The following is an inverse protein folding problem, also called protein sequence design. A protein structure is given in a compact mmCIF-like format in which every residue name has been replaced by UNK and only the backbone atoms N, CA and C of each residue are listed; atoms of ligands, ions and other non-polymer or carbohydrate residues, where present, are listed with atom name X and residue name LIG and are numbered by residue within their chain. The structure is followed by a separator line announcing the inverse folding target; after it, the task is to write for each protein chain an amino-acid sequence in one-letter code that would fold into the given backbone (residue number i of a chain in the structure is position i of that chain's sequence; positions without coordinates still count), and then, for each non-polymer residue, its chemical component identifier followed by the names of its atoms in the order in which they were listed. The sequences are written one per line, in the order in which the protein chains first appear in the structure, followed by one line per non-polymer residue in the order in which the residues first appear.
data_IF_503443641325
#
_entry.id   IF_503443641325
#
_cell.length_a   1.000
_cell.length_b   1.000
_cell.length_c   1.000
_cell.angle_alpha   90.00
_cell.angle_beta   90.00
_cell.angle_gamma   90.00
#
_symmetry.space_group_name_H-M   'P 1'
#
loop_
_entity.id
_entity.type
_entity.pdbx_description
1 polymer ?
#
# COMPACT_ATOMS: atom_id res chain seq x y z
N UNK A 1 1.73 31.56 -12.39
CA UNK A 1 2.26 30.15 -12.08
C UNK A 1 1.15 29.21 -11.18
N UNK A 2 0.26 29.34 -11.59
CA UNK A 2 -1.28 28.73 -10.32
C UNK A 2 -1.96 27.62 -11.14
N UNK A 3 -1.47 26.62 -12.47
CA UNK A 3 -1.90 26.05 -12.63
C UNK A 3 -2.14 24.35 -12.28
N UNK A 4 -1.93 24.23 -11.40
CA UNK A 4 -1.70 22.99 -10.92
C UNK A 4 -3.01 22.45 -9.41
N UNK A 5 -3.27 23.84 -9.61
CA UNK A 5 -4.48 23.79 -8.42
C UNK A 5 -5.67 22.85 -8.07
N UNK A 6 -5.55 22.11 -9.01
CA UNK A 6 -6.91 21.17 -9.20
C UNK A 6 -6.64 19.93 -8.51
N UNK A 7 -5.47 19.42 -8.21
CA UNK A 7 -5.37 19.21 -6.94
C UNK A 7 -4.55 19.46 -5.88
N UNK A 8 -4.81 18.98 -4.58
CA UNK A 8 -3.64 19.53 -3.31
C UNK A 8 -2.37 18.94 -3.78
N UNK A 9 -1.75 19.26 -4.70
CA UNK A 9 0.01 19.04 -4.65
C UNK A 9 1.10 19.35 -3.62
N UNK A 10 0.62 18.70 -2.11
CA UNK A 10 1.43 18.51 -1.45
C UNK A 10 3.04 17.59 -1.37
N UNK A 11 3.58 17.51 -0.83
CA UNK A 11 4.79 16.84 -0.83
C UNK A 11 4.63 14.93 -0.62
N UNK A 12 3.87 14.95 0.49
CA UNK A 12 3.49 13.34 0.52
C UNK A 12 2.24 12.99 -0.09
N UNK A 13 1.42 13.93 -0.99
CA UNK A 13 0.36 13.81 -2.36
C UNK A 13 1.70 13.22 -3.41
N UNK A 14 2.20 13.78 -3.75
CA UNK A 14 3.20 14.05 -4.89
C UNK A 14 3.87 12.49 -4.86
N UNK A 15 4.75 12.10 -3.19
CA UNK A 15 5.19 10.77 -3.19
C UNK A 15 4.54 9.69 -3.80
N UNK A 16 3.33 9.72 -3.22
CA UNK A 16 2.14 8.70 -3.33
C UNK A 16 1.73 8.59 -4.98
N UNK A 17 1.55 9.55 -5.51
CA UNK A 17 1.41 9.18 -6.84
C UNK A 17 2.45 8.64 -7.42
N UNK A 18 4.08 8.95 -7.68
CA UNK A 18 5.03 8.72 -7.85
C UNK A 18 5.12 7.63 -7.54
N UNK A 19 5.00 6.54 -6.29
CA UNK A 19 5.24 5.30 -5.87
C UNK A 19 3.90 4.26 -6.60
N UNK A 20 3.07 5.05 -6.51
CA UNK A 20 1.70 4.33 -7.55
C UNK A 20 2.29 3.98 -9.11
N UNK A 21 2.61 5.06 -9.82
CA UNK A 21 3.32 5.16 -11.03
C UNK A 21 4.42 4.08 -11.36
N UNK A 22 5.22 4.12 -10.55
CA UNK A 22 6.35 3.25 -10.34
C UNK A 22 5.96 1.87 -10.03
N UNK A 23 4.98 1.14 -9.21
CA UNK A 23 4.20 0.44 -9.19
C UNK A 23 3.82 -0.13 -9.83
N UNK A 24 2.81 0.33 -11.10
CA UNK A 24 2.13 0.39 -12.29
C UNK A 24 2.95 -0.28 -13.40
N UNK A 25 4.38 0.60 -13.50
CA UNK A 25 5.39 0.53 -14.48
C UNK A 25 6.45 -0.48 -14.33
N UNK A 26 6.52 -1.10 -12.79
CA UNK A 26 7.38 -2.35 -12.58
C UNK A 26 6.54 -3.12 -12.99
N UNK A 27 4.96 -3.72 -12.95
CA UNK A 27 4.26 -4.17 -13.11
C UNK A 27 3.85 -4.65 -14.26
N UNK A 28 3.67 -3.97 -15.03
CA UNK A 28 3.70 -3.69 -16.61
C UNK A 28 4.67 -4.44 -17.22
N UNK A 29 6.09 -3.89 -16.67
CA UNK A 29 7.47 -4.45 -17.22
C UNK A 29 7.48 -5.74 -16.82
N UNK A 30 7.03 -6.22 -15.76
CA UNK A 30 6.97 -7.53 -15.23
C UNK A 30 6.21 -8.94 -16.23
N UNK A 31 5.04 -8.07 -16.38
CA UNK A 31 3.49 -9.02 -17.72
C UNK A 31 4.59 -9.33 -18.75
N UNK A 32 5.09 -8.19 -19.12
CA UNK A 32 6.01 -8.09 -20.50
C UNK A 32 7.33 -9.22 -20.34
N UNK A 33 7.84 -9.09 -19.63
CA UNK A 33 9.40 -9.87 -19.37
C UNK A 33 9.01 -11.31 -19.18
N UNK A 34 7.76 -11.69 -18.25
CA UNK A 34 8.01 -12.84 -17.82
C UNK A 34 6.15 -13.17 -17.85
N UNK A 35 5.81 -13.95 -19.01
CA UNK A 35 4.99 -13.98 -19.50
C UNK A 35 3.84 -14.52 -17.87
N UNK A 36 3.03 -14.40 -17.24
CA UNK A 36 1.86 -14.78 -16.08
C UNK A 36 1.14 -15.94 -16.27
N UNK A 37 2.01 -16.86 -15.49
CA UNK A 37 1.36 -18.16 -15.48
C UNK A 37 0.16 -18.32 -14.57
N UNK A 38 -0.91 -18.23 -14.54
CA UNK A 38 -2.48 -17.97 -13.37
C UNK A 38 -2.18 -19.26 -12.99
N UNK A 39 -2.00 -18.98 -11.63
CA UNK A 39 -1.95 -19.40 -10.17
C UNK A 39 -3.28 -19.90 -9.56
N UNK A 40 -3.73 -20.54 -9.05
CA UNK A 40 -5.09 -20.66 -8.50
C UNK A 40 -4.63 -21.45 -6.93
N UNK A 41 -4.51 -20.28 -6.53
CA UNK A 41 -4.35 -19.43 -4.66
C UNK A 41 -5.37 -20.39 -4.60
N UNK A 42 -4.61 -19.97 -2.69
CA UNK A 42 -6.30 -20.59 -1.89
C UNK A 42 -7.66 -20.37 -2.22
N UNK A 43 -7.93 -19.26 -2.94
CA UNK A 43 -9.34 -18.44 -2.85
C UNK A 43 -9.96 -19.09 -3.96
N UNK A 44 -9.46 -20.18 -4.53
CA UNK A 44 -9.82 -20.99 -5.62
C UNK A 44 -10.26 -20.35 -6.91
N UNK A 45 -9.63 -18.59 -6.77
CA UNK A 45 -9.98 -17.98 -8.35
C UNK A 45 -8.54 -18.01 -9.22
N UNK A 46 -8.27 -18.61 -10.33
CA UNK A 46 -7.44 -18.29 -10.98
C UNK A 46 -6.79 -16.89 -10.53
N UNK A 47 -6.22 -16.65 -10.37
CA UNK A 47 -5.00 -15.21 -10.14
C UNK A 47 -3.65 -14.61 -11.17
N UNK A 48 -3.72 -13.43 -11.22
CA UNK A 48 -2.19 -13.19 -11.96
C UNK A 48 -1.51 -12.34 -11.17
N UNK A 49 -0.36 -12.31 -11.58
CA UNK A 49 0.49 -10.82 -10.46
C UNK A 49 0.03 -9.44 -10.14
N UNK A 50 -0.88 -9.47 -11.02
CA UNK A 50 -1.74 -7.90 -11.05
C UNK A 50 -2.67 -8.22 -10.14
N UNK A 51 -3.50 -9.45 -10.53
CA UNK A 51 -4.75 -9.47 -9.18
C UNK A 51 -4.26 -9.41 -8.04
N UNK A 52 -2.95 -10.02 -7.44
CA UNK A 52 -2.38 -9.80 -6.27
C UNK A 52 -2.04 -8.69 -5.87
N UNK A 53 -1.28 -7.87 -6.45
CA UNK A 53 -1.58 -6.83 -6.34
C UNK A 53 -2.51 -5.78 -5.84
N UNK A 54 -3.77 -5.49 -6.45
CA UNK A 54 -4.71 -5.22 -6.41
C UNK A 54 -5.15 -5.66 -5.27
N UNK A 55 -5.51 -6.79 -4.86
CA UNK A 55 -6.06 -7.33 -3.95
C UNK A 55 -5.38 -7.14 -2.37
N UNK A 56 -3.82 -6.79 -2.55
CA UNK A 56 -2.75 -6.29 -1.44
C UNK A 56 -3.26 -4.86 -0.95
N UNK A 57 -3.57 -4.02 -2.17
CA UNK A 57 -3.82 -2.47 -1.74
C UNK A 57 -5.26 -2.67 -1.15
N UNK A 58 -6.04 -3.14 -1.60
CA UNK A 58 -7.33 -2.73 -0.78
C UNK A 58 -7.38 -3.49 0.52
N UNK A 59 -6.89 -4.45 0.75
CA UNK A 59 -6.59 -5.28 2.05
C UNK A 59 -6.21 -4.05 2.40
N UNK A 60 -5.21 -3.69 1.86
CA UNK A 60 -4.08 -2.50 2.95
C UNK A 60 -5.28 -0.97 3.19
N UNK A 61 -5.84 -0.87 2.54
CA UNK A 61 -6.79 0.27 2.71
C UNK A 61 -7.99 -0.08 3.51
N UNK A 62 -8.90 -1.43 3.30
CA UNK A 62 -9.19 -1.86 4.55
C UNK A 62 -9.03 -1.80 5.91
N UNK A 63 -7.36 -2.56 6.08
CA UNK A 63 -7.50 -2.37 7.45
C UNK A 63 -6.75 -0.96 8.14
N UNK A 64 -6.56 -0.43 6.87
CA UNK A 64 -6.14 1.16 7.69
C UNK A 64 -7.76 1.68 7.82
N UNK A 65 -8.61 1.66 7.04
CA UNK A 65 -9.96 2.30 7.31
C UNK A 65 -10.39 1.50 8.72
N UNK A 66 -10.30 0.43 8.90
CA UNK A 66 -10.45 -0.61 10.53
C UNK A 66 -10.28 -0.17 11.43
N UNK A 67 -8.51 0.01 11.54
CA UNK A 67 -8.02 0.81 12.34
C UNK A 67 -8.09 2.13 12.98
N UNK A 68 -8.22 3.32 11.82
CA UNK A 68 -8.99 4.24 12.38
C UNK A 68 -10.24 4.24 13.07
N UNK A 69 -11.07 3.51 12.72
CA UNK A 69 -12.50 3.57 12.80
C UNK A 69 -12.81 2.56 14.35
N UNK A 70 -11.45 1.78 14.59
CA UNK A 70 -11.59 0.96 15.94
C UNK A 70 -10.75 1.39 17.06
N UNK A 71 -9.43 1.37 16.58
CA UNK A 71 -8.14 1.65 17.03
C UNK A 71 -7.88 3.26 17.18
N UNK A 72 -8.23 4.27 17.08
CA UNK A 72 -7.68 5.54 16.58
C UNK A 72 -6.59 5.50 16.16
N UNK A 73 -5.87 7.14 15.94
CA UNK A 73 -5.06 7.51 15.74
C UNK A 73 -4.00 7.82 16.12
N UNK A 74 -3.98 7.68 17.63
CA UNK A 74 -3.44 8.04 18.73
C UNK A 74 -1.41 8.32 18.43
N UNK A 75 -0.95 8.92 19.06
CA UNK A 75 0.60 8.96 19.15
C UNK A 75 1.00 7.81 19.67
N UNK A 76 1.96 6.49 19.44
CA UNK A 76 2.41 5.45 20.26
C UNK A 76 3.72 5.99 20.66
N UNK A 77 4.62 6.70 20.07
CA UNK A 77 5.98 6.63 20.21
C UNK A 77 6.54 8.21 19.91
N UNK A 78 7.11 9.18 20.91
CA UNK A 78 7.90 10.12 20.20
C UNK A 78 9.76 9.27 20.08
N UNK A 79 10.28 9.57 18.92
CA UNK A 79 11.55 9.36 19.03
C UNK A 79 12.03 10.63 19.01
N UNK A 80 13.12 10.67 20.09
CA UNK A 80 13.84 11.74 20.30
C UNK A 80 15.27 11.91 19.01
N UNK A 81 14.76 12.83 18.19
CA UNK A 81 15.10 12.46 16.76
C UNK A 81 14.75 14.42 16.46
N UNK A 82 15.93 15.84 16.84
CA UNK A 82 14.81 16.51 16.20
C UNK A 82 13.77 17.11 17.81
N UNK A 83 12.59 17.59 16.83
CA UNK A 83 11.66 18.39 17.65
C UNK A 83 11.19 16.90 18.09
N UNK A 84 11.42 15.66 17.97
CA UNK A 84 10.51 14.88 18.02
C UNK A 84 9.30 14.04 17.28
N UNK A 85 9.81 12.95 16.31
CA UNK A 85 9.04 12.51 15.41
C UNK A 85 8.05 11.91 16.10
N UNK A 86 6.80 11.94 16.14
CA UNK A 86 5.50 11.35 16.72
C UNK A 86 5.25 10.36 15.94
N UNK A 87 5.37 9.10 16.46
CA UNK A 87 4.71 7.85 15.67
C UNK A 87 3.40 7.49 16.32
N UNK A 88 2.30 7.92 14.67
CA UNK A 88 1.05 6.72 15.33
C UNK A 88 1.08 5.75 15.24
N UNK A 89 -0.39 5.53 15.82
CA UNK A 89 -0.75 4.21 15.47
C UNK A 89 -0.39 3.27 14.47
N UNK A 90 -0.88 4.24 13.43
CA UNK A 90 -1.09 3.86 11.61
C UNK A 90 -0.23 3.08 11.36
N UNK A 91 1.31 3.31 11.77
CA UNK A 91 2.50 3.30 11.62
C UNK A 91 2.11 0.94 12.22
N UNK A 92 1.78 1.22 12.97
CA UNK A 92 0.80 -0.71 13.40
C UNK A 92 0.71 -1.02 11.82
N UNK A 93 -1.20 -0.47 11.70
CA UNK A 93 -1.83 -0.33 10.39
C UNK A 93 -1.01 -1.27 9.22
N UNK A 94 0.12 0.11 8.81
CA UNK A 94 0.83 -0.08 7.83
C UNK A 94 1.86 -1.39 7.86
N UNK A 95 2.34 -1.84 8.90
CA UNK A 95 3.04 -3.44 9.37
C UNK A 95 2.39 -4.17 9.31
N UNK A 96 0.98 -4.46 9.69
CA UNK A 96 0.06 -4.91 9.59
C UNK A 96 -0.27 -5.43 8.16
N UNK A 97 -0.48 -4.29 7.48
CA UNK A 97 -1.00 -4.17 5.80
C UNK A 97 0.04 -5.28 4.91
N UNK A 98 1.48 -4.54 5.30
CA UNK A 98 2.66 -5.49 4.33
C UNK A 98 2.83 -6.64 5.26
N UNK A 99 2.38 -7.29 6.14
CA UNK A 99 2.63 -8.49 7.02
C UNK A 99 1.20 -9.29 5.85
N UNK A 100 0.08 -8.63 5.41
CA UNK A 100 -0.95 -9.32 4.94
C UNK A 100 -0.77 -9.32 3.47
N UNK A 101 -0.21 -8.22 3.29
CA UNK A 101 0.06 -8.57 1.43
C UNK A 101 1.23 -9.27 1.26
N UNK A 102 2.39 -9.96 1.67
CA UNK A 102 3.50 -10.82 1.63
C UNK A 102 2.45 -11.72 1.64
N UNK A 103 1.68 -12.49 2.61
CA UNK A 103 0.96 -13.89 3.08
C UNK A 103 0.19 -13.84 1.53
N UNK A 104 -0.65 -13.14 0.79
CA UNK A 104 -1.33 -12.67 -0.26
C UNK A 104 -0.67 -13.32 -1.32
N UNK A 105 0.73 -12.67 -1.90
CA UNK A 105 1.39 -12.88 -2.76
C UNK A 105 2.20 -14.08 -2.71
N UNK A 106 2.70 -14.93 -1.03
CA UNK A 106 2.60 -16.22 -0.75
C UNK A 106 1.72 -17.35 -1.25
N UNK A 107 0.83 -17.36 -0.66
CA UNK A 107 -0.46 -17.46 -1.00
C UNK A 107 -1.12 -18.23 -2.20
N UNK A 108 -1.30 -16.95 -2.97
CA UNK A 108 -2.40 -17.15 -3.98
C UNK A 108 -2.01 -17.62 -5.21
#
# INVERSE_FOLDING_TARGET
MESIAWMAWTLPTAIFFVLLAATLAVMTWLAIAYPEAERVGILRIPTTRGDRLFISLIMAAVIHLLWIGFAGTDTVATLPVGEGIELSSLWLATVISLVSAVAIFRTV
#
